data_IF_183375174440
#
_entry.id   IF_183375174440
#
_cell.length_a   1.000
_cell.length_b   1.000
_cell.length_c   1.000
_cell.angle_alpha   90.00
_cell.angle_beta   90.00
_cell.angle_gamma   90.00
#
_symmetry.space_group_name_H-M   'P 1'
#
loop_
_entity.id
_entity.type
_entity.pdbx_description
1 polymer ?
#
# COMPACT_ATOMS: atom_id res chain seq x y z
N UNK A 1 -4.48 13.32 -2.82
CA UNK A 1 -5.36 12.05 -2.59
C UNK A 1 -5.43 11.62 -1.07
N UNK A 2 -6.73 12.26 -1.16
CA UNK A 2 -7.61 11.89 0.44
C UNK A 2 -7.90 10.59 0.44
N UNK A 3 -7.49 10.34 2.18
CA UNK A 3 -8.25 9.57 2.89
C UNK A 3 -9.33 9.50 3.84
N UNK A 4 -10.68 8.38 3.44
CA UNK A 4 -11.41 8.85 4.20
C UNK A 4 -12.26 7.20 4.77
N UNK A 5 -12.65 8.00 6.24
CA UNK A 5 -13.03 6.67 6.76
C UNK A 5 -14.17 5.74 6.27
N UNK A 6 -14.75 4.85 6.69
CA UNK A 6 -15.93 3.40 6.30
C UNK A 6 -17.24 5.13 6.75
N UNK A 7 -17.23 6.05 6.83
CA UNK A 7 -18.24 6.83 7.46
C UNK A 7 -18.11 8.25 6.52
N UNK A 8 -17.40 8.32 5.67
CA UNK A 8 -17.06 9.47 4.55
C UNK A 8 -16.44 10.12 5.32
N UNK A 9 -15.69 10.54 6.49
CA UNK A 9 -14.70 11.79 7.04
C UNK A 9 -13.40 11.63 6.59
N UNK A 10 -13.25 12.76 6.28
CA UNK A 10 -11.60 12.82 6.18
C UNK A 10 -10.30 12.44 7.35
N UNK A 11 -9.58 11.60 6.68
CA UNK A 11 -8.44 11.69 7.86
C UNK A 11 -7.01 11.58 7.04
N UNK A 12 -6.35 11.92 7.76
CA UNK A 12 -5.16 12.48 7.68
C UNK A 12 -3.94 11.83 7.50
N UNK A 13 -4.17 10.99 8.92
CA UNK A 13 -2.85 9.79 9.74
C UNK A 13 -3.62 8.64 9.81
N UNK A 14 -4.62 7.78 9.06
CA UNK A 14 -4.81 6.69 9.39
C UNK A 14 -3.38 5.62 10.07
N UNK A 15 -3.99 5.14 10.83
CA UNK A 15 -3.07 3.93 11.52
C UNK A 15 -2.97 2.56 10.82
N UNK A 16 -1.90 2.22 10.27
CA UNK A 16 -1.77 1.48 8.85
C UNK A 16 -1.48 -0.52 9.68
N UNK A 17 -1.03 -0.17 10.81
CA UNK A 17 -1.27 -1.55 12.04
C UNK A 17 -2.53 -2.20 12.65
N UNK A 18 -3.09 -1.07 12.41
CA UNK A 18 -5.05 -1.14 13.17
C UNK A 18 -6.16 -1.23 12.02
N UNK A 19 -5.55 -0.80 10.50
CA UNK A 19 -6.44 -0.96 9.46
C UNK A 19 -6.27 -0.84 8.03
N UNK A 20 -6.69 -1.50 7.23
CA UNK A 20 -6.32 -1.35 6.00
C UNK A 20 -7.01 -0.04 5.20
N UNK A 21 -5.99 0.00 4.40
CA UNK A 21 -6.51 1.16 3.05
C UNK A 21 -6.57 0.44 1.46
N UNK A 22 -8.13 0.65 1.03
CA UNK A 22 -8.51 0.06 0.25
C UNK A 22 -8.69 1.11 -0.78
N UNK A 23 -8.21 1.32 -2.06
CA UNK A 23 -8.69 2.16 -3.03
C UNK A 23 -10.08 1.95 -3.50
N UNK A 24 -10.69 3.53 -3.50
CA UNK A 24 -12.02 3.42 -4.17
C UNK A 24 -11.66 4.63 -4.80
N UNK A 25 -13.03 4.35 -6.27
CA UNK A 25 -13.22 5.67 -7.19
C UNK A 25 -14.64 5.98 -7.23
N UNK A 26 -14.95 7.35 -7.41
CA UNK A 26 -16.56 7.84 -6.84
C UNK A 26 -16.98 8.59 -8.26
N UNK A 27 -17.56 8.31 -9.19
CA UNK A 27 -18.05 9.27 -10.05
C UNK A 27 -18.30 10.97 -9.42
N UNK A 28 -17.68 11.82 -10.19
CA UNK A 28 -18.47 13.16 -9.56
C UNK A 28 -18.62 14.04 -10.41
N UNK A 29 -19.38 15.24 -10.81
CA UNK A 29 -20.38 16.03 -11.23
C UNK A 29 -18.86 17.43 -10.44
N UNK A 30 -18.74 17.88 -11.80
CA UNK A 30 -17.87 19.33 -11.61
C UNK A 30 -18.90 20.52 -12.15
N UNK A 31 -19.47 21.43 -11.36
CA UNK A 31 -20.22 22.24 -11.82
C UNK A 31 -19.89 23.72 -11.60
N UNK A 32 -19.50 24.81 -12.61
CA UNK A 32 -19.64 25.99 -11.97
C UNK A 32 -20.15 26.91 -11.61
N UNK A 33 -20.17 27.46 -10.29
CA UNK A 33 -21.21 27.78 -9.61
C UNK A 33 -20.80 29.49 -9.69
N UNK A 34 -21.72 30.60 -10.20
CA UNK A 34 -21.43 32.19 -10.68
C UNK A 34 -22.04 32.59 -9.15
N UNK A 35 -21.06 33.05 -8.35
CA UNK A 35 -20.95 33.56 -7.10
C UNK A 35 -21.49 35.16 -7.90
N UNK A 36 -21.01 35.86 -8.55
CA UNK A 36 -21.05 37.51 -9.13
C UNK A 36 -21.01 37.30 -10.80
N UNK A 37 -22.31 37.64 -11.17
CA UNK A 37 -22.63 37.99 -12.61
C UNK A 37 -22.58 38.77 -13.32
N UNK A 38 -21.85 38.85 -14.43
CA UNK A 38 -21.19 39.76 -15.86
C UNK A 38 -22.48 40.88 -15.30
N UNK A 39 -21.87 42.16 -15.67
CA UNK A 39 -22.84 43.14 -15.93
C UNK A 39 -22.11 44.18 -16.69
N UNK A 40 -22.96 44.62 -17.75
CA UNK A 40 -22.01 45.39 -19.10
C UNK A 40 -23.12 46.54 -19.29
N UNK A 41 -22.79 47.65 -19.83
CA UNK A 41 -23.56 48.51 -20.36
C UNK A 41 -23.15 49.29 -21.74
N UNK A 42 -24.33 49.24 -22.59
CA UNK A 42 -23.84 49.92 -23.35
C UNK A 42 -23.34 51.30 -23.85
N UNK A 43 -22.57 51.54 -24.21
CA UNK A 43 -21.71 52.61 -24.74
C UNK A 43 -21.79 53.18 -25.70
N UNK A 44 -22.48 54.34 -26.37
CA UNK A 44 -22.33 55.12 -27.29
C UNK A 44 -21.37 55.66 -27.89
N UNK A 45 -20.33 55.21 -28.58
CA UNK A 45 -19.36 55.52 -29.27
C UNK A 45 -19.19 56.83 -30.45
N UNK A 46 -20.19 56.49 -31.32
CA UNK A 46 -20.40 57.57 -32.27
C UNK A 46 -21.86 57.03 -32.76
N UNK A 47 -22.90 58.76 -33.11
CA UNK A 47 -24.20 59.20 -33.52
C UNK A 47 -24.16 59.72 -35.03
N UNK A 48 -24.51 58.68 -35.58
CA UNK A 48 -24.51 59.41 -36.86
C UNK A 48 -25.98 60.57 -37.61
N UNK A 49 -25.92 61.46 -38.34
CA UNK A 49 -27.09 62.02 -38.99
C UNK A 49 -28.32 61.31 -39.15
N UNK A 50 -28.35 60.24 -39.67
CA UNK A 50 -29.35 59.16 -40.10
C UNK A 50 -30.15 58.72 -39.34
N UNK A 51 -29.07 58.81 -37.94
CA UNK A 51 -29.70 58.00 -36.79
C UNK A 51 -29.24 56.76 -36.24
N UNK A 52 -28.22 56.23 -37.10
CA UNK A 52 -27.35 55.21 -36.49
C UNK A 52 -26.82 55.52 -35.51
N UNK A 53 -26.62 54.30 -34.75
CA UNK A 53 -25.61 54.51 -33.61
C UNK A 53 -24.45 53.78 -33.31
N UNK A 54 -23.29 53.99 -33.03
CA UNK A 54 -22.41 52.77 -32.78
C UNK A 54 -21.95 52.36 -31.59
N UNK A 55 -22.67 51.29 -31.03
CA UNK A 55 -22.29 50.61 -29.72
C UNK A 55 -21.58 49.74 -29.02
N UNK A 56 -20.30 50.04 -28.30
CA UNK A 56 -19.83 48.99 -27.84
C UNK A 56 -20.32 48.64 -26.34
N UNK A 57 -20.39 47.44 -26.13
CA UNK A 57 -20.54 46.82 -24.90
C UNK A 57 -19.34 46.73 -24.06
N UNK A 58 -19.41 47.67 -22.55
CA UNK A 58 -18.74 47.27 -21.76
C UNK A 58 -18.57 46.69 -20.33
N UNK A 59 -17.59 45.82 -20.50
CA UNK A 59 -18.39 45.12 -18.81
C UNK A 59 -17.65 45.57 -17.65
N UNK A 60 -18.54 45.93 -17.15
CA UNK A 60 -18.20 46.89 -15.72
C UNK A 60 -18.08 46.35 -14.50
N UNK A 61 -18.45 44.95 -14.39
CA UNK A 61 -18.24 43.81 -13.33
C UNK A 61 -17.93 42.40 -14.15
N UNK A 62 -16.72 41.92 -13.95
CA UNK A 62 -16.62 40.70 -14.65
C UNK A 62 -17.33 39.88 -13.73
N UNK A 63 -17.76 38.43 -14.32
CA UNK A 63 -18.11 37.41 -14.18
C UNK A 63 -17.00 36.93 -13.17
N UNK A 64 -17.77 36.19 -12.00
CA UNK A 64 -16.58 35.80 -10.99
C UNK A 64 -17.56 34.29 -10.19
N UNK A 65 -17.10 32.82 -10.10
CA UNK A 65 -17.63 31.91 -9.74
C UNK A 65 -16.11 30.92 -8.91
N UNK A 66 -16.72 30.06 -8.47
CA UNK A 66 -16.19 28.55 -8.58
C UNK A 66 -16.42 27.48 -8.75
N UNK A 67 -15.96 26.24 -8.76
CA UNK A 67 -16.04 24.68 -9.25
C UNK A 67 -16.51 24.27 -7.79
N UNK A 68 -17.79 23.70 -8.07
CA UNK A 68 -18.46 23.36 -6.65
C UNK A 68 -18.50 21.79 -7.45
N UNK A 69 -17.91 20.57 -6.87
CA UNK A 69 -18.17 18.90 -7.38
C UNK A 69 -19.51 18.24 -6.38
N UNK A 70 -20.32 17.69 -7.01
CA UNK A 70 -20.71 16.95 -6.67
C UNK A 70 -21.11 15.42 -7.12
N UNK A 71 -21.27 14.46 -6.40
CA UNK A 71 -21.23 13.06 -6.36
C UNK A 71 -22.15 12.96 -7.28
N UNK A 72 -22.98 11.49 -7.76
CA UNK A 72 -24.07 11.06 -8.49
C UNK A 72 -25.14 11.25 -8.06
N UNK A 73 -25.54 11.28 -6.29
CA UNK A 73 -26.52 11.68 -5.47
C UNK A 73 -26.94 13.30 -5.88
N UNK A 74 -26.24 14.15 -6.03
CA UNK A 74 -26.21 15.66 -5.80
C UNK A 74 -25.11 15.90 -4.09
N UNK A 75 -24.63 15.08 -3.74
CA UNK A 75 -24.27 15.97 -2.56
C UNK A 75 -22.67 16.50 -2.71
N UNK A 76 -22.61 17.49 -1.84
CA UNK A 76 -21.30 18.32 -2.05
C UNK A 76 -20.11 17.19 -1.80
N UNK A 77 -19.56 17.34 -2.72
CA UNK A 77 -17.83 16.45 -2.34
C UNK A 77 -16.81 17.16 -2.24
N UNK A 78 -15.82 17.32 -0.84
CA UNK A 78 -14.46 17.63 -0.97
C UNK A 78 -13.65 16.98 -1.79
N UNK A 79 -13.75 17.25 -2.93
CA UNK A 79 -13.02 16.97 -3.88
C UNK A 79 -11.73 17.59 -3.84
N UNK A 80 -10.55 16.61 -3.68
CA UNK A 80 -8.57 16.91 -3.73
C UNK A 80 -8.22 17.48 -4.98
N UNK A 81 -8.88 17.16 -6.49
CA UNK A 81 -8.11 16.54 -7.40
C UNK A 81 -7.91 18.00 -8.47
N UNK A 82 -7.39 18.22 -9.36
CA UNK A 82 -7.00 19.44 -10.13
C UNK A 82 -8.32 19.73 -11.26
N UNK A 83 -8.91 20.80 -11.31
CA UNK A 83 -9.97 21.02 -12.56
C UNK A 83 -9.30 21.91 -13.04
N UNK A 84 -9.26 21.68 -14.28
CA UNK A 84 -8.12 22.66 -15.23
C UNK A 84 -9.55 23.84 -15.57
N UNK A 85 -8.79 25.07 -15.83
CA UNK A 85 -9.04 26.42 -16.07
C UNK A 85 -9.73 26.18 -17.11
N UNK A 86 -9.50 25.30 -17.96
CA UNK A 86 -10.28 25.34 -19.39
C UNK A 86 -11.65 24.53 -19.69
N UNK A 87 -12.30 24.50 -18.25
CA UNK A 87 -13.15 23.62 -18.34
C UNK A 87 -14.53 24.01 -18.98
N UNK A 88 -15.47 23.96 -19.78
CA UNK A 88 -16.62 24.29 -19.92
C UNK A 88 -17.43 24.99 -18.34
N UNK A 89 -17.61 25.96 -18.20
CA UNK A 89 -18.10 26.65 -17.35
C UNK A 89 -20.34 26.19 -17.73
N UNK A 90 -20.75 26.76 -18.95
CA UNK A 90 -21.68 26.48 -18.87
C UNK A 90 -22.36 24.94 -18.74
N UNK A 91 -21.83 23.76 -19.04
CA UNK A 91 -22.59 22.81 -18.59
C UNK A 91 -21.76 21.66 -17.46
N UNK A 92 -22.17 20.96 -16.97
CA UNK A 92 -21.80 20.40 -16.11
C UNK A 92 -20.72 18.95 -16.70
N UNK A 93 -19.50 19.35 -16.18
CA UNK A 93 -18.28 18.09 -16.18
C UNK A 93 -18.44 16.73 -15.67
N UNK A 94 -18.62 15.43 -15.89
CA UNK A 94 -18.44 14.08 -15.48
C UNK A 94 -16.81 14.34 -15.19
N UNK A 95 -16.40 13.75 -14.19
CA UNK A 95 -15.14 13.17 -13.89
C UNK A 95 -15.17 11.74 -12.80
N UNK A 96 -13.99 10.91 -12.99
CA UNK A 96 -13.93 9.91 -11.55
C UNK A 96 -12.69 10.48 -10.34
N UNK A 97 -13.48 10.76 -9.36
CA UNK A 97 -12.13 10.59 -8.43
C UNK A 97 -12.05 9.38 -7.88
N UNK A 98 -10.13 9.13 -7.72
CA UNK A 98 -9.97 8.12 -6.84
C UNK A 98 -9.67 9.01 -5.48
N UNK A 99 -10.14 7.95 -4.09
CA UNK A 99 -9.32 8.29 -3.15
C UNK A 99 -9.55 7.14 -2.46
N UNK A 100 -8.58 6.95 -1.04
CA UNK A 100 -8.45 5.72 -0.46
C UNK A 100 -9.54 5.59 0.75
N UNK A 101 -9.85 4.63 1.50
CA UNK A 101 -10.83 4.47 2.33
C UNK A 101 -10.07 3.54 3.13
N UNK A 102 -9.95 3.89 4.68
CA UNK A 102 -9.47 2.99 5.40
C UNK A 102 -10.84 2.52 6.35
N UNK A 103 -9.96 1.80 6.71
CA UNK A 103 -11.24 0.21 7.53
C UNK A 103 -10.34 0.12 8.69
N UNK A 104 -10.92 -0.13 10.01
CA UNK A 104 -9.94 -0.55 11.11
C UNK A 104 -10.59 -2.25 11.01
N UNK A 105 -9.32 -2.83 11.48
CA UNK A 105 -9.41 -4.56 11.57
C UNK A 105 -10.69 -4.88 12.77
N UNK A 106 -11.17 -5.68 12.54
CA UNK A 106 -11.63 -6.16 13.86
C UNK A 106 -10.24 -6.53 15.07
N UNK A 107 -11.17 -7.25 15.80
CA UNK A 107 -10.04 -8.31 16.97
C UNK A 107 -9.90 -9.50 16.16
N UNK A 108 -10.91 -9.95 16.26
CA UNK A 108 -10.17 -11.16 15.43
C UNK A 108 -9.43 -11.39 14.04
N UNK A 109 -9.89 -10.46 13.00
CA UNK A 109 -8.78 -10.35 11.76
C UNK A 109 -7.18 -9.46 12.40
N UNK A 110 -6.92 -8.62 13.64
CA UNK A 110 -5.79 -8.47 14.28
C UNK A 110 -4.94 -9.82 14.89
N UNK A 111 -6.15 -10.99 15.28
CA UNK A 111 -5.33 -11.90 15.88
C UNK A 111 -4.84 -12.86 15.18
N UNK A 112 -5.81 -13.43 13.89
CA UNK A 112 -5.28 -13.58 12.69
C UNK A 112 -3.98 -13.07 12.30
N UNK A 113 -3.29 -11.83 12.36
CA UNK A 113 -2.61 -11.18 11.73
C UNK A 113 -1.11 -11.26 12.76
N UNK A 114 -1.86 -11.75 13.79
CA UNK A 114 -0.48 -12.05 14.85
C UNK A 114 -0.26 -13.16 15.13
N UNK A 115 -1.11 -14.34 14.97
CA UNK A 115 -0.81 -15.69 14.57
C UNK A 115 -0.02 -16.11 13.22
N UNK A 116 -0.25 -15.51 12.12
CA UNK A 116 0.71 -15.50 10.94
C UNK A 116 1.96 -14.99 10.96
N UNK A 117 1.88 -13.89 11.63
CA UNK A 117 3.19 -13.05 11.79
C UNK A 117 4.08 -13.94 12.89
N UNK A 118 3.33 -14.90 14.12
CA UNK A 118 3.78 -15.79 14.58
C UNK A 118 4.64 -17.29 14.22
N UNK A 119 3.53 -17.53 13.04
CA UNK A 119 3.97 -18.80 12.62
C UNK A 119 5.34 -18.45 11.53
N UNK A 120 4.94 -17.47 10.73
CA UNK A 120 6.10 -16.91 9.51
C UNK A 120 7.40 -16.88 10.66
N UNK A 121 7.88 -15.98 11.50
CA UNK A 121 8.35 -16.10 12.48
C UNK A 121 9.31 -17.32 12.96
N UNK A 122 8.16 -18.12 13.49
CA UNK A 122 8.65 -19.73 13.55
C UNK A 122 9.33 -20.56 12.33
N UNK A 123 8.68 -20.04 11.70
CA UNK A 123 8.92 -21.11 10.17
C UNK A 123 10.35 -20.40 9.51
N UNK A 124 10.69 -19.47 9.59
CA UNK A 124 12.14 -18.19 9.61
C UNK A 124 12.81 -18.88 10.72
N UNK A 125 12.68 -19.30 11.48
CA UNK A 125 13.75 -19.82 13.13
C UNK A 125 14.30 -21.34 12.51
N UNK A 126 13.20 -22.08 12.39
CA UNK A 126 12.98 -23.43 11.86
C UNK A 126 13.66 -23.84 10.61
N UNK A 127 13.70 -22.68 9.19
CA UNK A 127 14.17 -22.70 8.05
C UNK A 127 15.89 -22.49 8.52
N UNK A 128 15.93 -21.20 9.46
CA UNK A 128 17.56 -21.00 9.76
C UNK A 128 18.15 -22.23 10.34
N UNK A 129 17.37 -22.84 11.34
CA UNK A 129 18.11 -23.94 12.31
C UNK A 129 18.09 -24.96 10.68
N UNK A 130 17.24 -24.95 10.10
CA UNK A 130 17.73 -26.53 9.14
C UNK A 130 18.90 -25.88 7.91
N UNK A 131 19.00 -24.61 7.80
CA UNK A 131 20.36 -23.81 6.95
C UNK A 131 21.13 -24.22 7.89
N UNK A 132 21.55 -23.37 8.93
CA UNK A 132 22.65 -24.08 9.68
C UNK A 132 23.07 -25.17 9.87
N UNK A 133 22.34 -26.51 10.02
CA UNK A 133 22.02 -27.77 9.50
C UNK A 133 22.92 -28.28 8.50
N UNK A 134 22.47 -28.04 7.55
CA UNK A 134 22.68 -28.13 5.95
C UNK A 134 23.95 -27.47 5.58
N UNK A 135 24.43 -26.21 6.30
CA UNK A 135 26.07 -25.88 6.30
C UNK A 135 27.21 -26.31 6.89
N UNK A 136 26.67 -26.71 7.89
CA UNK A 136 27.93 -27.67 8.76
C UNK A 136 27.71 -29.42 8.15
N UNK A 137 26.85 -29.51 7.35
CA UNK A 137 26.54 -31.22 6.77
C UNK A 137 28.11 -31.40 5.81
N UNK A 138 29.06 -30.45 5.27
CA UNK A 138 30.16 -31.17 4.47
C UNK A 138 31.18 -31.68 5.66
N UNK A 139 31.14 -31.17 6.91
CA UNK A 139 32.09 -30.73 7.96
C UNK A 139 31.92 -32.13 8.89
N UNK A 140 30.72 -32.37 9.31
CA UNK A 140 29.89 -33.43 9.56
C UNK A 140 30.35 -34.59 8.86
N UNK A 141 30.20 -35.09 7.34
CA UNK A 141 30.17 -35.89 6.63
C UNK A 141 31.65 -36.35 6.79
N UNK A 142 32.92 -34.89 6.50
CA UNK A 142 34.18 -35.77 6.66
C UNK A 142 35.05 -36.06 7.86
N UNK A 143 33.77 -35.67 9.10
CA UNK A 143 34.55 -36.09 10.15
C UNK A 143 33.99 -37.61 10.76
N UNK A 144 32.92 -37.89 10.43
CA UNK A 144 32.22 -39.17 10.36
C UNK A 144 33.31 -40.17 9.42
N UNK A 145 33.49 -39.99 8.45
CA UNK A 145 34.62 -40.52 7.34
C UNK A 145 35.60 -40.92 7.99
N UNK A 146 36.19 -39.89 9.23
CA UNK A 146 37.65 -40.26 9.47
C UNK A 146 36.97 -40.92 10.43
N UNK A 147 36.09 -40.81 11.43
CA UNK A 147 35.71 -41.61 12.68
C UNK A 147 35.86 -43.18 12.30
N UNK A 148 34.48 -43.45 10.92
CA UNK A 148 34.66 -45.05 10.51
C UNK A 148 36.05 -45.62 10.62
N UNK A 149 37.24 -44.40 9.92
CA UNK A 149 38.88 -45.15 9.72
C UNK A 149 39.24 -45.43 10.90
N UNK A 150 39.01 -45.20 11.51
CA UNK A 150 39.57 -45.23 12.88
C UNK A 150 38.80 -46.55 13.44
N UNK A 151 37.06 -46.50 13.71
CA UNK A 151 37.01 -47.78 14.05
C UNK A 151 37.43 -48.87 13.08
N UNK A 152 37.42 -48.86 11.98
CA UNK A 152 38.09 -49.84 11.24
C UNK A 152 39.56 -49.96 11.90
N UNK A 153 39.93 -49.66 12.16
CA UNK A 153 41.30 -49.98 12.37
C UNK A 153 41.71 -50.38 14.13
N UNK A 154 40.39 -49.65 14.85
CA UNK A 154 40.48 -50.08 16.06
C UNK A 154 39.77 -52.03 16.61
N UNK A 155 38.80 -52.28 15.35
CA UNK A 155 38.28 -53.18 15.25
C UNK A 155 39.35 -54.30 14.32
N UNK A 156 40.08 -53.87 13.81
CA UNK A 156 41.03 -54.73 13.05
C UNK A 156 42.75 -55.20 14.61
N UNK A 157 42.58 -54.33 15.38
CA UNK A 157 43.37 -54.06 16.35
C UNK A 157 43.06 -55.45 17.16
N UNK A 158 43.63 -56.17 17.97
CA UNK A 158 43.67 -57.17 18.94
C UNK A 158 43.64 -56.55 20.26
N UNK A 159 43.79 -55.53 20.20
CA UNK A 159 43.68 -54.61 21.71
C UNK A 159 42.79 -53.53 21.75
N UNK A 160 41.41 -53.71 20.99
CA UNK A 160 40.43 -52.69 21.42
C UNK A 160 39.33 -53.83 22.22
N UNK A 161 38.91 -53.54 23.45
CA UNK A 161 37.72 -54.17 23.72
C UNK A 161 36.17 -54.00 23.09
N UNK A 162 35.32 -54.86 23.16
CA UNK A 162 33.71 -54.60 22.63
C UNK A 162 33.32 -53.20 23.14
N UNK A 163 33.51 -52.89 24.69
CA UNK A 163 32.52 -51.91 24.86
C UNK A 163 33.73 -50.28 24.24
N UNK A 164 35.23 -50.22 23.83
CA UNK A 164 35.41 -49.63 23.44
C UNK A 164 35.00 -49.01 21.55
N UNK A 165 34.74 -50.53 21.12
CA UNK A 165 34.15 -50.03 19.84
C UNK A 165 32.27 -49.78 19.91
N UNK A 166 31.73 -50.08 21.06
CA UNK A 166 30.83 -49.98 21.18
C UNK A 166 30.55 -47.78 21.67
N UNK A 167 31.56 -47.10 22.43
CA UNK A 167 31.78 -45.90 22.74
C UNK A 167 32.12 -45.18 21.43
N UNK A 168 32.67 -45.60 20.55
CA UNK A 168 33.41 -45.37 19.25
C UNK A 168 31.73 -45.47 17.64
N UNK A 169 31.20 -46.11 17.64
CA UNK A 169 30.06 -46.15 17.32
C UNK A 169 28.90 -45.43 17.80
N UNK A 170 28.63 -45.03 18.97
CA UNK A 170 27.92 -43.87 19.96
C UNK A 170 28.38 -42.48 19.19
N UNK A 171 29.54 -42.25 19.34
CA UNK A 171 30.59 -40.64 19.04
C UNK A 171 30.32 -40.70 17.48
N UNK A 172 30.45 -41.51 16.91
CA UNK A 172 30.15 -41.89 15.20
C UNK A 172 28.64 -41.26 14.86
N UNK A 173 27.70 -41.86 15.53
CA UNK A 173 25.97 -41.69 15.63
C UNK A 173 25.77 -40.25 16.26
N UNK A 174 26.52 -39.34 16.86
CA UNK A 174 26.05 -38.23 17.56
C UNK A 174 27.01 -37.25 16.60
N UNK A 175 28.22 -37.79 15.66
CA UNK A 175 28.67 -36.91 14.53
C UNK A 175 27.51 -36.89 13.43
N UNK A 176 27.13 -37.56 13.05
CA UNK A 176 26.24 -37.48 12.14
C UNK A 176 24.74 -36.80 12.22
N UNK A 177 24.41 -37.16 13.66
CA UNK A 177 23.43 -36.56 14.30
C UNK A 177 22.88 -35.06 14.14
N UNK A 178 24.70 -34.40 13.98
CA UNK A 178 24.96 -32.96 14.60
C UNK A 178 24.52 -33.05 15.72
N UNK A 179 24.38 -33.60 17.05
CA UNK A 179 24.48 -33.85 18.41
C UNK A 179 26.01 -33.51 19.32
#
# INVERSE_FOLDING_TARGET
MKIFDTEGNEITNPDIEKGELAYESLRVIHTWVIDVEERTHEKVIAEYPNGGKDVEIVIDVEERGHWETRDEEGNVVDFDGIIPDDMPHENPVEDVWGFRRYRVYTEEELEEIAQQKAEAEAAAVKKAEREAFLEEAPERMDDAEMAMGELGVMAASSAASIEDLMVAVAELGALVAGE
#
